data_IF_775035019902
#
_entry.id   IF_775035019902
#
_cell.length_a   1.000
_cell.length_b   1.000
_cell.length_c   1.000
_cell.angle_alpha   90.00
_cell.angle_beta   90.00
_cell.angle_gamma   90.00
#
_symmetry.space_group_name_H-M   'P 1'
#
loop_
_entity.id
_entity.type
_entity.pdbx_description
1 polymer ?
#
# COMPACT_ATOMS: atom_id res chain seq x y z
N UNK A 1 26.02 31.54 15.55
CA UNK A 1 24.76 31.23 15.70
C UNK A 1 24.58 29.98 14.32
N UNK A 2 24.76 28.83 14.10
CA UNK A 2 24.40 27.97 12.91
C UNK A 2 23.39 27.45 13.01
N UNK A 3 22.66 27.47 11.56
CA UNK A 3 22.11 27.38 11.17
C UNK A 3 21.10 26.33 11.02
N UNK A 4 20.78 24.92 11.54
CA UNK A 4 21.09 23.61 11.62
C UNK A 4 19.20 23.61 10.91
N UNK A 5 19.29 23.57 9.44
CA UNK A 5 18.04 23.60 8.66
C UNK A 5 18.42 21.99 7.84
N UNK A 6 17.10 21.11 8.45
CA UNK A 6 17.56 20.04 7.50
C UNK A 6 17.48 20.24 5.86
N UNK A 7 18.96 19.71 5.12
CA UNK A 7 18.45 19.81 3.66
C UNK A 7 17.33 19.68 3.14
N UNK A 8 16.94 20.47 2.58
CA UNK A 8 15.35 19.97 1.42
C UNK A 8 15.77 18.57 0.60
N UNK A 9 14.76 18.09 0.78
CA UNK A 9 15.08 16.43 0.34
C UNK A 9 14.76 17.37 -1.40
N UNK A 10 15.80 16.70 -3.01
CA UNK A 10 15.78 17.21 -4.18
C UNK A 10 15.34 15.96 -4.60
N UNK A 11 14.29 15.37 -4.25
CA UNK A 11 13.41 14.05 -4.93
C UNK A 11 13.09 14.07 -6.34
N UNK A 12 12.33 15.63 -6.35
CA UNK A 12 11.34 15.72 -7.64
C UNK A 12 11.83 15.19 -9.24
N UNK A 13 13.30 15.45 -9.68
CA UNK A 13 13.84 15.15 -11.12
C UNK A 13 13.36 13.63 -11.11
N UNK A 14 13.92 12.76 -10.37
CA UNK A 14 13.79 11.39 -10.20
C UNK A 14 12.41 10.71 -10.69
N UNK A 15 11.38 11.29 -9.84
CA UNK A 15 10.18 10.60 -9.46
C UNK A 15 9.29 11.69 -11.31
N UNK A 16 9.81 12.46 -11.80
CA UNK A 16 8.93 12.61 -13.08
C UNK A 16 9.18 11.91 -14.34
N UNK A 17 10.77 11.29 -14.18
CA UNK A 17 11.20 10.30 -15.16
C UNK A 17 10.43 9.01 -14.73
N UNK A 18 9.86 8.66 -13.73
CA UNK A 18 9.30 7.14 -13.33
C UNK A 18 7.83 7.78 -13.31
N UNK A 19 7.33 8.88 -14.08
CA UNK A 19 5.72 9.06 -13.95
C UNK A 19 5.60 8.70 -15.62
N UNK A 20 6.27 8.19 -16.45
CA UNK A 20 6.32 8.44 -17.79
C UNK A 20 5.56 6.57 -18.19
N UNK A 21 6.75 5.63 -17.53
CA UNK A 21 6.22 4.52 -17.74
C UNK A 21 5.56 3.43 -17.58
N UNK A 22 4.03 4.26 -17.39
CA UNK A 22 2.81 3.67 -17.17
C UNK A 22 2.98 2.97 -15.61
N UNK A 23 3.81 2.88 -14.91
CA UNK A 23 3.75 2.30 -13.75
C UNK A 23 3.36 3.05 -12.63
N UNK A 24 2.86 2.33 -11.41
CA UNK A 24 2.49 3.17 -9.75
C UNK A 24 3.65 2.50 -9.08
N UNK A 25 4.75 4.06 -9.25
CA UNK A 25 5.99 3.91 -8.30
C UNK A 25 5.74 4.10 -6.57
N UNK A 26 5.80 3.04 -5.79
CA UNK A 26 6.07 3.16 -3.78
C UNK A 26 7.77 3.49 -3.32
N UNK A 27 7.73 4.66 -2.79
CA UNK A 27 9.14 5.10 -2.49
C UNK A 27 8.98 4.22 -1.23
N UNK A 28 10.25 3.11 -0.64
CA UNK A 28 10.60 2.46 0.34
C UNK A 28 11.63 3.32 1.00
N UNK A 29 11.74 3.41 1.96
CA UNK A 29 12.72 3.85 2.93
C UNK A 29 13.01 3.21 4.64
N UNK A 30 13.99 2.72 4.48
CA UNK A 30 14.04 2.04 5.96
C UNK A 30 15.88 2.73 6.35
N UNK A 31 15.24 3.36 7.99
CA UNK A 31 16.12 4.35 8.84
C UNK A 31 16.28 3.39 9.61
N UNK A 32 17.24 2.23 10.42
CA UNK A 32 17.20 1.74 11.52
C UNK A 32 16.68 2.64 12.80
N UNK A 33 15.79 1.51 13.39
CA UNK A 33 14.98 1.99 14.73
C UNK A 33 14.23 3.23 14.59
N UNK A 34 13.89 4.09 13.22
CA UNK A 34 13.04 5.34 13.00
C UNK A 34 11.93 5.16 12.67
N UNK A 35 12.68 4.84 11.12
CA UNK A 35 11.58 4.47 10.24
C UNK A 35 11.64 3.23 8.95
N UNK A 36 10.16 2.86 8.62
CA UNK A 36 10.50 1.59 7.97
C UNK A 36 9.13 1.52 7.15
N UNK A 37 9.35 1.75 5.82
CA UNK A 37 8.28 1.86 4.60
C UNK A 37 8.02 0.10 4.11
N UNK A 38 7.63 -0.57 3.88
CA UNK A 38 7.74 -1.98 3.24
C UNK A 38 6.25 -2.22 2.84
N UNK A 39 6.13 -3.18 1.77
CA UNK A 39 5.20 -3.99 0.90
C UNK A 39 4.86 -4.79 1.88
N UNK A 40 3.95 -5.02 2.39
CA UNK A 40 3.44 -6.25 2.78
C UNK A 40 2.98 -7.56 2.18
N UNK A 41 2.35 -6.67 0.92
CA UNK A 41 1.96 -7.77 -0.50
C UNK A 41 1.95 -7.31 -1.49
N UNK A 42 1.83 -7.45 -2.91
CA UNK A 42 2.03 -6.67 -3.95
C UNK A 42 2.96 -7.27 -5.24
N UNK A 43 2.70 -7.46 -6.47
CA UNK A 43 3.28 -7.61 -7.58
C UNK A 43 4.29 -7.01 -8.31
N UNK A 44 5.67 -6.71 -7.37
CA UNK A 44 6.22 -5.58 -7.95
C UNK A 44 6.88 -6.43 -9.53
N UNK A 45 6.53 -5.24 -10.62
CA UNK A 45 7.03 -4.91 -11.46
C UNK A 45 8.46 -4.35 -11.57
N UNK A 46 8.40 -3.28 -10.85
CA UNK A 46 10.35 -3.22 -11.18
C UNK A 46 10.49 -2.64 -9.68
N UNK A 47 12.16 -2.73 -9.97
CA UNK A 47 12.63 -2.43 -8.33
C UNK A 47 13.96 -1.78 -8.66
N UNK A 48 14.07 -0.39 -8.09
CA UNK A 48 15.01 0.25 -8.24
C UNK A 48 15.66 0.56 -7.41
N UNK A 49 16.93 0.46 -6.56
CA UNK A 49 17.73 0.90 -5.57
C UNK A 49 17.97 2.59 -5.80
N UNK A 50 17.77 3.49 -5.03
CA UNK A 50 18.12 5.15 -5.24
C UNK A 50 19.20 5.29 -4.24
N UNK A 51 18.80 5.08 -2.77
CA UNK A 51 20.47 5.07 -2.18
C UNK A 51 20.31 3.57 -1.43
N UNK A 52 21.31 3.86 -0.26
CA UNK A 52 21.63 2.54 0.46
C UNK A 52 20.39 2.80 1.81
N UNK A 53 19.34 3.73 1.48
CA UNK A 53 18.29 3.57 2.50
C UNK A 53 16.80 4.21 1.97
N UNK A 54 16.63 4.02 0.76
CA UNK A 54 15.91 4.34 0.09
C UNK A 54 16.15 3.56 -1.82
N UNK A 55 14.67 2.80 -1.82
CA UNK A 55 14.37 2.01 -2.97
C UNK A 55 12.99 2.57 -3.59
N UNK A 56 12.89 2.43 -4.41
CA UNK A 56 11.16 2.57 -5.59
C UNK A 56 10.84 1.27 -6.13
N UNK A 57 9.83 0.96 -6.01
CA UNK A 57 9.65 -0.63 -6.65
C UNK A 57 8.33 -0.58 -7.43
N UNK A 58 8.09 -0.56 -8.85
CA UNK A 58 7.18 0.04 -9.51
C UNK A 58 5.84 -1.37 -10.01
N UNK A 59 4.67 -0.73 -9.51
CA UNK A 59 3.68 -1.72 -10.08
C UNK A 59 2.38 -1.35 -11.25
N UNK A 60 2.30 -2.68 -12.05
CA UNK A 60 1.56 -2.53 -13.60
C UNK A 60 -0.09 -1.81 -13.19
N UNK A 61 -0.21 -1.19 -14.24
CA UNK A 61 -1.76 -1.13 -13.80
C UNK A 61 -2.46 -2.13 -13.75
N UNK A 62 -3.90 -1.87 -12.86
CA UNK A 62 -4.62 -3.04 -11.97
C UNK A 62 -4.01 -3.57 -10.90
N UNK A 63 -2.66 -3.95 -10.46
CA UNK A 63 -2.21 -4.14 -9.34
C UNK A 63 -2.32 -3.78 -8.50
N UNK A 64 -3.05 -4.62 -7.47
CA UNK A 64 -3.01 -4.58 -5.76
C UNK A 64 -2.08 -4.64 -4.92
N UNK A 65 -1.83 -3.72 -4.35
CA UNK A 65 -0.50 -4.52 -3.42
C UNK A 65 -0.44 -3.42 -1.63
N UNK A 66 -0.14 -3.76 -0.75
CA UNK A 66 -0.17 -3.10 0.70
C UNK A 66 1.00 -2.48 0.90
N UNK A 67 1.08 -1.34 1.23
CA UNK A 67 1.90 -0.37 1.31
C UNK A 67 2.23 0.20 3.06
N UNK A 68 2.67 -0.29 4.18
CA UNK A 68 2.59 0.19 5.20
C UNK A 68 3.87 0.92 5.25
N UNK A 69 3.67 2.02 6.89
CA UNK A 69 4.46 3.22 6.99
C UNK A 69 4.85 2.66 8.10
N UNK A 70 5.58 2.66 8.87
CA UNK A 70 6.46 2.37 10.55
C UNK A 70 7.15 3.50 10.68
N UNK A 71 7.08 4.44 12.19
CA UNK A 71 7.80 5.22 12.30
C UNK A 71 7.26 5.38 13.76
N UNK A 72 9.19 5.24 14.28
CA UNK A 72 9.03 5.51 15.71
C UNK A 72 10.12 6.71 16.21
N UNK A 73 9.84 7.39 17.49
CA UNK A 73 10.85 8.04 18.10
C UNK A 73 11.44 7.70 19.46
N UNK A 74 11.87 8.07 19.99
CA UNK A 74 12.91 7.40 21.56
C UNK A 74 11.95 7.55 22.62
N UNK A 75 10.22 7.97 21.93
CA UNK A 75 9.10 7.30 23.31
C UNK A 75 8.34 6.64 22.80
N UNK A 76 8.23 6.23 21.55
CA UNK A 76 7.53 4.93 21.06
C UNK A 76 7.00 5.33 20.00
N UNK A 77 5.65 4.66 18.99
CA UNK A 77 5.74 4.37 18.04
C UNK A 77 4.86 5.74 17.37
N UNK A 78 5.49 6.45 16.62
CA UNK A 78 4.75 8.09 16.39
C UNK A 78 3.82 7.67 15.01
N UNK A 79 3.95 6.61 13.89
CA UNK A 79 3.40 6.51 13.15
C UNK A 79 2.96 4.94 12.64
N UNK A 80 2.02 4.40 12.74
CA UNK A 80 1.46 3.15 12.25
C UNK A 80 0.34 3.54 11.05
N UNK A 81 0.69 3.14 10.00
CA UNK A 81 -0.33 3.38 8.79
C UNK A 81 -0.02 2.39 7.79
N UNK A 82 -1.29 1.57 7.15
CA UNK A 82 -1.29 0.71 6.52
C UNK A 82 -2.06 1.26 5.91
N UNK A 83 -2.04 1.14 3.95
CA UNK A 83 -2.71 1.56 2.61
C UNK A 83 -3.05 0.45 1.90
N UNK A 84 -3.83 -0.13 1.58
CA UNK A 84 -4.32 -0.99 -0.14
C UNK A 84 -4.64 -0.21 -0.88
N UNK A 85 -3.89 -0.24 -2.26
CA UNK A 85 -3.73 0.48 -3.11
C UNK A 85 -4.12 0.22 -4.60
N UNK A 86 -4.50 0.35 -5.06
CA UNK A 86 -4.65 -0.53 -6.65
C UNK A 86 -3.98 0.55 -7.52
N UNK A 87 -2.73 -0.25 -8.30
CA UNK A 87 -2.24 0.83 -9.10
C UNK A 87 -3.17 1.33 -10.54
N UNK A 88 -3.05 2.47 -10.64
CA UNK A 88 -4.51 3.19 -11.53
C UNK A 88 -3.47 3.17 -12.90
N UNK A 89 -4.35 3.44 -14.10
CA UNK A 89 -3.41 3.23 -15.87
C UNK A 89 -3.19 4.94 -15.94
N UNK A 90 -2.71 5.52 -16.94
CA UNK A 90 -2.40 6.60 -16.96
C UNK A 90 -3.84 7.24 -17.19
N UNK A 91 -4.69 7.37 -17.52
CA UNK A 91 -5.97 7.97 -17.51
C UNK A 91 -7.06 7.63 -16.87
N UNK A 92 -6.74 7.08 -15.81
CA UNK A 92 -7.77 6.95 -14.39
C UNK A 92 -7.20 7.71 -13.44
N UNK A 93 -8.57 8.15 -12.82
CA UNK A 93 -8.89 9.21 -11.69
C UNK A 93 -7.73 8.10 -10.49
N UNK A 94 -6.94 9.09 -9.66
CA UNK A 94 -6.33 8.69 -8.90
C UNK A 94 -6.32 9.60 -7.54
N UNK A 95 -6.28 8.77 -6.52
CA UNK A 95 -6.11 10.04 -4.86
C UNK A 95 -4.81 9.41 -5.16
N UNK A 96 -3.80 10.90 -4.22
CA UNK A 96 -2.66 11.10 -4.52
C UNK A 96 -2.62 10.53 -2.62
N UNK A 97 -1.34 9.85 -2.83
CA UNK A 97 -0.71 9.13 -1.41
C UNK A 97 0.54 9.72 -1.52
N UNK A 98 1.24 9.99 0.38
CA UNK A 98 2.44 10.27 -0.16
C UNK A 98 3.33 9.05 -0.10
N UNK A 99 4.67 9.18 -1.00
CA UNK A 99 5.39 8.11 -1.30
C UNK A 99 4.85 7.32 -2.81
N UNK A 100 3.73 7.51 -3.02
CA UNK A 100 2.81 6.79 -4.67
C UNK A 100 3.17 7.70 -5.02
N UNK A 101 3.12 7.36 -6.54
CA UNK A 101 3.82 8.10 -7.88
C UNK A 101 2.85 7.33 -9.26
N UNK A 102 1.72 7.95 -9.31
CA UNK A 102 1.24 9.33 -9.53
C UNK A 102 0.13 9.34 -8.24
N UNK A 103 -0.26 8.01 -7.61
CA UNK A 103 -0.85 7.74 -6.25
C UNK A 103 -2.15 6.50 -6.83
N UNK A 104 -3.02 6.08 -6.51
CA UNK A 104 -3.74 5.11 -6.82
C UNK A 104 -5.65 5.15 -6.54
N UNK A 105 -5.96 4.45 -6.47
CA UNK A 105 -7.19 3.85 -5.78
C UNK A 105 -7.39 3.38 -4.96
N UNK A 106 -7.13 3.92 -3.64
CA UNK A 106 -7.26 3.57 -2.63
C UNK A 106 -8.48 2.62 -1.87
N UNK A 107 -7.89 1.00 -1.90
CA UNK A 107 -8.98 0.44 -1.02
C UNK A 107 -9.50 0.58 0.06
N UNK A 108 -7.83 0.70 0.96
CA UNK A 108 -7.83 0.55 2.81
C UNK A 108 -6.85 1.22 3.12
N UNK A 109 -7.21 2.39 3.92
CA UNK A 109 -6.52 3.19 4.56
C UNK A 109 -6.74 3.34 5.98
N UNK A 110 -5.67 3.05 6.89
CA UNK A 110 -5.85 3.13 8.32
C UNK A 110 -4.57 2.81 8.95
N UNK A 111 -5.00 3.98 9.79
CA UNK A 111 -4.02 4.43 10.88
C UNK A 111 -3.84 4.15 12.40
N UNK A 112 -2.75 3.91 13.38
CA UNK A 112 -3.09 3.52 14.63
C UNK A 112 -2.95 1.92 14.82
N UNK A 113 -1.73 1.73 15.60
CA UNK A 113 -1.07 0.22 15.63
C UNK A 113 -2.04 -1.01 15.46
N UNK A 114 -3.11 -0.95 16.92
CA UNK A 114 -4.22 -1.96 16.87
C UNK A 114 -5.06 -1.83 15.87
N UNK A 115 -5.38 -1.17 14.74
CA UNK A 115 -6.29 -0.97 13.46
C UNK A 115 -5.49 -1.51 12.54
N UNK A 116 -3.98 -1.12 12.39
CA UNK A 116 -3.41 -1.59 11.48
C UNK A 116 -2.46 -3.25 11.74
N UNK A 117 -2.59 -3.46 12.78
CA UNK A 117 -2.93 -5.19 13.57
C UNK A 117 -3.69 -5.77 12.76
N UNK A 118 -5.57 -5.40 12.87
CA UNK A 118 -6.47 -5.99 12.53
C UNK A 118 -6.46 -6.32 11.16
N UNK A 119 -5.73 -5.42 10.12
CA UNK A 119 -5.82 -5.49 8.75
C UNK A 119 -4.52 -6.55 8.26
N UNK A 120 -3.32 -6.25 9.06
CA UNK A 120 -2.67 -7.56 9.04
C UNK A 120 -3.33 -8.82 9.07
N UNK A 121 -3.94 -9.20 10.27
CA UNK A 121 -4.45 -10.85 10.45
C UNK A 121 -5.58 -10.66 9.14
N UNK A 122 -6.01 -9.67 8.67
CA UNK A 122 -7.16 -10.36 7.83
C UNK A 122 -6.28 -10.37 6.72
N UNK A 123 -5.42 -9.65 6.30
CA UNK A 123 -4.08 -9.89 5.07
C UNK A 123 -4.13 -11.68 5.16
N UNK A 124 -3.29 -11.82 6.38
CA UNK A 124 -3.06 -13.24 6.94
C UNK A 124 -4.15 -14.03 6.46
N UNK A 125 -5.53 -13.87 7.36
CA UNK A 125 -6.63 -14.97 7.05
C UNK A 125 -6.59 -14.93 5.54
N UNK A 126 -6.29 -14.15 4.31
CA UNK A 126 -6.46 -14.25 2.80
C UNK A 126 -5.73 -15.55 2.44
N UNK A 127 -4.45 -14.96 2.98
CA UNK A 127 -3.51 -16.05 2.82
C UNK A 127 -3.56 -17.05 3.28
N UNK A 128 -3.99 -17.57 4.33
CA UNK A 128 -4.26 -18.67 4.94
C UNK A 128 -5.39 -19.92 4.52
N UNK A 129 -6.58 -18.88 3.58
CA UNK A 129 -7.49 -19.26 2.65
C UNK A 129 -7.09 -19.74 1.37
N UNK A 130 -5.51 -19.66 1.21
CA UNK A 130 -5.07 -19.75 -0.05
C UNK A 130 -5.44 -19.13 -1.47
N UNK A 131 -5.43 -17.83 -1.47
CA UNK A 131 -5.70 -16.98 -1.85
C UNK A 131 -4.89 -15.69 -1.74
N UNK A 132 -3.94 -15.95 -2.97
CA UNK A 132 -2.86 -14.29 -2.89
C UNK A 132 -3.84 -13.33 -2.87
N UNK A 133 -3.43 -12.29 -1.83
CA UNK A 133 -3.85 -11.07 -1.60
C UNK A 133 -3.74 -10.25 -2.93
N UNK A 134 -3.29 -10.20 -3.18
CA UNK A 134 -3.03 -9.10 -4.80
C UNK A 134 -4.33 -9.58 -5.91
N UNK A 135 -4.78 -10.61 -5.77
CA UNK A 135 -5.95 -10.87 -6.06
C UNK A 135 -6.91 -11.36 -6.06
N UNK A 136 -7.22 -10.32 -4.35
CA UNK A 136 -8.39 -10.52 -3.48
C UNK A 136 -9.12 -9.73 -4.06
N UNK A 137 -10.48 -9.76 -3.97
CA UNK A 137 -11.42 -8.55 -3.94
C UNK A 137 -11.00 -7.10 -4.28
N UNK A 138 -10.88 -5.89 -4.93
CA UNK A 138 -11.09 -5.09 -4.35
C UNK A 138 -12.33 -4.29 -3.42
N UNK A 139 -13.33 -4.97 -3.41
CA UNK A 139 -14.16 -4.52 -2.39
C UNK A 139 -14.10 -5.31 -1.01
N UNK A 140 -13.43 -6.51 -1.40
CA UNK A 140 -13.05 -7.31 0.19
C UNK A 140 -12.39 -5.91 1.18
N UNK A 141 -11.13 -5.40 -0.13
CA UNK A 141 -10.74 -4.45 1.10
C UNK A 141 -11.12 -3.40 1.63
N UNK A 142 -12.03 -2.65 0.57
CA UNK A 142 -13.01 -1.97 1.13
C UNK A 142 -14.08 -2.10 2.40
N UNK A 143 -14.51 -3.45 2.38
CA UNK A 143 -15.38 -4.19 3.43
C UNK A 143 -14.34 -4.06 4.67
N UNK A 144 -13.14 -4.48 4.75
CA UNK A 144 -12.09 -4.28 5.71
C UNK A 144 -12.04 -3.56 6.18
N UNK A 145 -11.86 -2.11 5.49
CA UNK A 145 -11.66 -1.06 5.70
C UNK A 145 -12.69 -0.55 6.72
N UNK A 146 -14.09 -1.06 5.92
CA UNK A 146 -15.36 -0.13 6.72
C UNK A 146 -15.43 -1.08 8.25
N UNK A 147 -15.08 -2.03 8.09
CA UNK A 147 -15.61 -2.67 9.47
C UNK A 147 -14.70 -2.69 10.54
N UNK A 148 -13.01 -2.21 10.43
CA UNK A 148 -12.13 -1.73 11.08
C UNK A 148 -12.63 -0.21 11.64
N UNK A 149 -12.78 0.57 10.66
CA UNK A 149 -13.30 1.61 11.15
C UNK A 149 -14.25 2.32 11.62
N UNK A 150 -15.19 0.92 11.47
CA UNK A 150 -16.82 1.25 12.46
C UNK A 150 -16.56 0.07 13.81
N UNK A 151 -14.79 -0.10 14.30
CA UNK A 151 -15.02 -0.82 15.36
C UNK A 151 -15.17 -2.29 15.51
N UNK A 152 -15.69 -2.90 13.94
CA UNK A 152 -15.95 -4.71 14.05
C UNK A 152 -15.10 -5.10 13.61
N UNK A 153 -15.29 -6.35 13.91
CA UNK A 153 -14.38 -7.48 13.54
C UNK A 153 -14.54 -7.67 11.92
N UNK A 154 -13.81 -7.81 11.17
CA UNK A 154 -13.52 -7.74 9.35
C UNK A 154 -14.02 -9.36 9.39
N UNK A 155 -14.52 -9.24 8.45
CA UNK A 155 -15.35 -10.81 7.85
C UNK A 155 -14.78 -11.43 7.67
N UNK A 156 -14.21 -12.95 7.43
CA UNK A 156 -13.31 -13.86 7.30
C UNK A 156 -13.62 -13.71 5.44
N UNK A 157 -11.93 -13.78 4.30
CA UNK A 157 -12.15 -13.90 3.16
C UNK A 157 -12.32 -15.72 2.97
N UNK A 158 -13.32 -16.17 2.81
CA UNK A 158 -13.60 -17.58 1.59
C UNK A 158 -13.27 -18.16 0.55
N UNK A 159 -12.68 -18.66 0.46
CA UNK A 159 -12.81 -19.34 -1.24
C UNK A 159 -13.70 -19.31 -2.21
N UNK A 160 -15.02 -19.63 -1.78
CA UNK A 160 -16.32 -19.37 -1.93
C UNK A 160 -16.77 -17.94 -2.34
N UNK A 161 -16.34 -17.19 -1.15
CA UNK A 161 -16.19 -15.02 -2.08
C UNK A 161 -15.81 -15.17 -3.14
N UNK A 162 -14.45 -15.31 -3.19
CA UNK A 162 -13.70 -15.61 -4.32
C UNK A 162 -13.96 -15.75 -5.65
N UNK A 163 -14.54 -17.15 -5.48
CA UNK A 163 -15.35 -17.56 -7.04
C UNK A 163 -16.60 -16.89 -7.31
N UNK A 164 -17.09 -16.88 -6.40
CA UNK A 164 -18.62 -15.55 -6.57
C UNK A 164 -18.08 -14.63 -7.14
N UNK A 165 -17.30 -14.04 -6.81
CA UNK A 165 -16.39 -12.48 -7.26
C UNK A 165 -15.97 -12.71 -8.88
N UNK A 166 -15.24 -13.82 -9.25
CA UNK A 166 -14.78 -13.95 -10.38
C UNK A 166 -15.97 -14.29 -11.50
N UNK A 167 -17.05 -15.00 -11.10
CA UNK A 167 -18.22 -15.37 -11.87
C UNK A 167 -18.42 -13.68 -12.13
N UNK A 168 -19.00 -13.01 -11.41
CA UNK A 168 -19.28 -11.56 -11.95
C UNK A 168 -18.54 -10.54 -12.14
N UNK A 169 -16.83 -11.12 -12.39
CA UNK A 169 -15.85 -10.23 -13.24
C UNK A 169 -15.77 -10.65 -14.64
N UNK A 170 -16.58 -12.02 -14.46
CA UNK A 170 -16.73 -12.74 -16.55
C UNK A 170 -18.07 -12.34 -16.90
N UNK A 171 -19.27 -11.58 -16.05
CA UNK A 171 -20.12 -11.22 -16.73
C UNK A 171 -19.88 -9.82 -17.04
N UNK A 172 -19.64 -8.76 -16.09
CA UNK A 172 -19.27 -7.48 -16.45
C UNK A 172 -17.98 -6.82 -17.48
N UNK A 173 -16.77 -8.59 -17.99
CA UNK A 173 -16.03 -7.98 -18.90
C UNK A 173 -16.92 -8.39 -19.98
#
# INVERSE_FOLDING_TARGET
>A
MIDDRPPAVRGGGAFSALARDGLTHVELTWIEKKLEHWIRFGRIAQDRILTRRTRVVGFRPGAVFAFVRWASNDFGTILSRIDVVRAVAANEAYTTLPFVRPGGDILLKIEGWPKVQQVLAAIDAVEAAGVDPCDAAADHWRHVHNRIAAGQPPRLYTIERHHAWLKRREIEG
#
